data_IF_278283405532
#
_entry.id   IF_278283405532
#
_cell.length_a   1.000
_cell.length_b   1.000
_cell.length_c   1.000
_cell.angle_alpha   90.00
_cell.angle_beta   90.00
_cell.angle_gamma   90.00
#
_symmetry.space_group_name_H-M   'P 1'
#
loop_
_entity.id
_entity.type
_entity.pdbx_description
1 polymer ?
#
# COMPACT_ATOMS: atom_id res chain seq x y z
N UNK A 1 25.79 26.41 71.59
CA UNK A 1 27.13 25.85 71.63
C UNK A 1 26.71 24.09 70.85
N UNK A 2 26.96 24.20 69.60
CA UNK A 2 27.22 22.48 69.10
C UNK A 2 27.06 22.79 67.68
N UNK A 3 27.96 22.59 66.67
CA UNK A 3 27.65 22.38 65.45
C UNK A 3 27.10 21.38 64.79
N UNK A 4 26.81 21.53 63.89
CA UNK A 4 26.20 20.19 62.89
C UNK A 4 26.58 20.74 61.31
N UNK A 5 26.94 19.81 60.11
CA UNK A 5 27.49 20.23 59.08
C UNK A 5 26.83 19.80 58.17
N UNK A 6 27.12 20.50 56.92
CA UNK A 6 27.11 19.88 55.06
C UNK A 6 25.94 18.67 55.01
N UNK A 7 25.37 19.02 54.05
CA UNK A 7 24.59 17.59 53.31
C UNK A 7 23.61 17.91 52.43
N UNK A 8 24.49 17.91 51.29
CA UNK A 8 23.76 18.47 49.87
C UNK A 8 23.04 17.31 49.21
N UNK A 9 21.65 17.77 48.87
CA UNK A 9 21.25 17.65 47.41
C UNK A 9 19.66 17.32 47.24
N UNK A 10 19.26 18.09 46.28
CA UNK A 10 17.90 17.98 45.76
C UNK A 10 17.21 16.31 45.53
N UNK A 11 16.01 16.58 46.12
CA UNK A 11 15.10 15.35 45.43
C UNK A 11 14.80 15.82 44.12
N UNK A 12 14.45 14.83 43.72
CA UNK A 12 13.25 14.70 42.44
C UNK A 12 13.15 16.36 41.17
N UNK A 13 14.52 15.81 40.67
CA UNK A 13 14.49 16.20 39.10
C UNK A 13 14.81 15.06 38.05
N UNK A 14 14.03 13.98 38.55
CA UNK A 14 13.83 12.17 37.94
C UNK A 14 12.63 11.97 36.95
N UNK A 15 11.46 13.14 37.21
CA UNK A 15 10.18 12.49 36.19
C UNK A 15 10.31 13.90 34.99
N UNK A 16 10.91 14.49 35.03
CA UNK A 16 10.70 15.69 33.75
C UNK A 16 11.90 15.18 32.24
N UNK A 17 13.09 14.30 32.51
CA UNK A 17 13.58 14.05 31.43
C UNK A 17 13.18 12.68 30.97
N UNK A 18 12.07 11.73 31.92
CA UNK A 18 11.08 10.88 31.37
C UNK A 18 9.95 10.98 29.88
N UNK A 19 9.83 12.68 30.11
CA UNK A 19 8.59 13.24 29.57
C UNK A 19 9.06 13.63 28.08
N UNK A 20 10.60 13.52 27.80
CA UNK A 20 11.44 14.00 26.71
C UNK A 20 11.48 13.47 25.68
N UNK A 21 11.67 11.96 26.34
CA UNK A 21 11.71 10.47 25.34
C UNK A 21 10.38 10.23 24.57
N UNK A 22 9.21 10.62 24.71
CA UNK A 22 8.13 10.47 24.54
C UNK A 22 7.75 10.91 23.05
N UNK A 23 8.14 12.23 22.77
CA UNK A 23 7.91 13.12 21.83
C UNK A 23 8.54 13.55 20.18
N UNK A 24 9.06 11.80 20.19
CA UNK A 24 9.86 11.93 18.72
C UNK A 24 10.30 10.68 18.08
N UNK A 25 8.90 10.01 18.07
CA UNK A 25 8.45 9.40 16.76
C UNK A 25 7.74 10.38 15.96
N UNK A 26 8.73 10.85 14.87
CA UNK A 26 8.38 12.01 14.01
C UNK A 26 7.85 10.58 12.82
N UNK A 27 6.85 9.81 12.75
CA UNK A 27 6.11 9.19 11.73
C UNK A 27 5.54 10.35 10.86
N UNK A 28 5.95 10.86 9.40
CA UNK A 28 5.84 11.73 8.94
C UNK A 28 3.95 11.14 8.94
N UNK A 29 3.61 11.87 8.86
CA UNK A 29 1.83 11.80 9.05
C UNK A 29 1.64 12.46 7.52
N UNK A 30 1.74 10.79 6.70
CA UNK A 30 1.88 10.68 4.88
C UNK A 30 0.29 11.96 4.63
N UNK A 31 0.65 12.87 4.21
CA UNK A 31 -0.65 13.63 3.81
C UNK A 31 -1.84 12.51 3.24
N UNK A 32 -2.50 12.15 3.90
CA UNK A 32 -3.50 10.75 3.48
C UNK A 32 -4.64 11.42 2.44
N UNK A 33 -4.72 12.85 2.84
CA UNK A 33 -5.66 13.92 2.10
C UNK A 33 -5.84 13.98 0.54
N UNK A 34 -5.05 13.10 -0.12
CA UNK A 34 -5.06 12.70 -1.16
C UNK A 34 -5.08 11.76 -1.81
N UNK A 35 -5.48 10.74 -1.11
CA UNK A 35 -6.05 9.26 -1.81
C UNK A 35 -7.08 8.92 -1.88
N UNK A 36 -8.17 8.49 -2.94
CA UNK A 36 -8.88 7.90 -2.89
C UNK A 36 -9.24 7.02 -3.34
N UNK A 37 -9.71 5.71 -2.53
CA UNK A 37 -9.78 4.62 -2.22
C UNK A 37 -10.81 4.38 -3.74
N UNK A 38 -10.44 3.26 -4.20
CA UNK A 38 -11.96 2.81 -5.61
C UNK A 38 -12.55 1.69 -4.26
N UNK A 39 -13.83 2.21 -3.65
CA UNK A 39 -14.64 1.24 -3.00
C UNK A 39 -14.66 -0.01 -3.82
N UNK A 40 -15.01 -1.43 -2.84
CA UNK A 40 -15.16 -2.64 -3.69
C UNK A 40 -14.44 -3.09 -5.16
N UNK A 41 -13.11 -2.70 -4.62
CA UNK A 41 -11.29 -2.84 -5.37
C UNK A 41 -11.67 -4.92 -5.69
N UNK A 42 -12.41 -5.37 -4.80
CA UNK A 42 -12.11 -6.47 -5.40
C UNK A 42 -13.16 -6.91 -6.80
N UNK A 43 -14.83 -6.37 -6.86
CA UNK A 43 -15.63 -6.79 -7.74
C UNK A 43 -15.65 -5.27 -8.77
N UNK A 44 -14.37 -4.46 -8.56
CA UNK A 44 -14.50 -3.37 -9.29
C UNK A 44 -13.72 -3.97 -10.93
N UNK A 45 -14.72 -3.90 -11.93
CA UNK A 45 -13.60 -4.21 -13.06
C UNK A 45 -12.35 -3.39 -13.58
N UNK A 46 -12.23 -2.13 -12.76
CA UNK A 46 -11.20 -1.23 -13.53
C UNK A 46 -9.84 -1.92 -12.50
N UNK A 47 -10.29 -1.92 -11.04
CA UNK A 47 -9.31 -2.26 -10.21
C UNK A 47 -8.94 -3.87 -10.60
N UNK A 48 -9.74 -4.81 -11.18
CA UNK A 48 -9.01 -5.92 -11.63
C UNK A 48 -7.98 -5.65 -12.75
N UNK A 49 -8.38 -5.20 -13.66
CA UNK A 49 -7.59 -4.96 -15.05
C UNK A 49 -6.47 -4.38 -14.43
N UNK A 50 -6.73 -3.04 -13.44
CA UNK A 50 -5.22 -2.64 -13.03
C UNK A 50 -4.43 -3.50 -12.61
N UNK A 51 -4.68 -4.70 -11.65
CA UNK A 51 -3.65 -5.68 -11.17
C UNK A 51 -3.45 -6.90 -12.15
N UNK A 52 -4.18 -7.13 -13.17
CA UNK A 52 -3.91 -7.80 -14.18
C UNK A 52 -2.98 -7.38 -14.95
N UNK A 53 -2.74 -6.08 -15.08
CA UNK A 53 -2.13 -5.36 -16.20
C UNK A 53 -0.55 -5.24 -15.42
N UNK A 54 -0.59 -5.24 -13.99
CA UNK A 54 0.17 -4.72 -12.99
C UNK A 54 1.34 -5.96 -12.98
N UNK A 55 0.76 -7.03 -13.15
CA UNK A 55 1.55 -8.49 -13.50
C UNK A 55 1.57 -9.04 -14.43
N UNK A 56 1.15 -8.57 -15.19
CA UNK A 56 1.51 -8.43 -17.08
C UNK A 56 2.84 -7.63 -17.63
N UNK A 57 2.64 -6.81 -16.59
CA UNK A 57 3.93 -5.71 -16.86
C UNK A 57 5.28 -6.48 -15.94
N UNK A 58 5.26 -6.59 -14.68
CA UNK A 58 6.00 -7.21 -14.00
C UNK A 58 6.81 -8.46 -14.88
N UNK A 59 6.14 -9.36 -15.27
CA UNK A 59 6.30 -10.44 -16.11
C UNK A 59 7.34 -10.28 -17.35
N UNK A 60 6.72 -9.00 -18.02
CA UNK A 60 7.93 -8.86 -19.22
C UNK A 60 9.10 -8.40 -18.76
N UNK A 61 9.44 -8.00 -17.45
CA UNK A 61 11.10 -7.84 -16.95
C UNK A 61 11.37 -8.84 -15.98
N UNK A 62 10.59 -9.96 -15.66
CA UNK A 62 11.17 -10.63 -14.51
C UNK A 62 11.55 -12.31 -15.19
N UNK A 63 12.64 -12.98 -14.18
CA UNK A 63 12.36 -14.39 -14.98
C UNK A 63 11.12 -14.87 -14.05
N UNK A 64 10.95 -14.70 -13.15
CA UNK A 64 9.17 -15.30 -12.36
C UNK A 64 8.63 -14.93 -13.05
N UNK A 65 7.67 -15.90 -13.76
CA UNK A 65 6.10 -15.40 -13.94
C UNK A 65 5.38 -15.61 -12.84
N UNK A 66 4.44 -14.95 -13.03
CA UNK A 66 2.81 -15.05 -12.31
C UNK A 66 2.01 -14.83 -12.60
N UNK A 67 0.95 -15.40 -12.22
CA UNK A 67 -0.80 -15.48 -12.47
C UNK A 67 -1.30 -14.29 -11.70
N UNK A 68 -2.02 -13.69 -12.06
CA UNK A 68 -2.72 -12.66 -11.80
C UNK A 68 -4.06 -13.51 -10.63
N UNK A 69 -4.35 -13.34 -9.79
CA UNK A 69 -5.30 -13.62 -8.99
C UNK A 69 -6.35 -12.83 -8.75
N UNK A 70 -6.25 -11.65 -7.89
CA UNK A 70 -7.04 -10.95 -8.13
C UNK A 70 -6.59 -9.38 -7.13
N UNK A 71 -6.95 -8.13 -7.29
CA UNK A 71 -7.01 -7.01 -6.76
C UNK A 71 -7.78 -6.79 -5.41
N UNK A 72 -7.54 -6.57 -4.60
CA UNK A 72 -8.17 -6.41 -2.99
C UNK A 72 -8.13 -5.02 -2.52
N UNK A 73 -7.29 -4.16 -2.99
CA UNK A 73 -7.33 -2.90 -2.83
C UNK A 73 -6.61 -2.02 -4.08
N UNK A 74 -7.71 -0.85 -3.90
CA UNK A 74 -6.71 -0.05 -4.97
C UNK A 74 -7.17 1.52 -4.41
N UNK A 75 -6.11 2.36 -4.55
CA UNK A 75 -6.31 4.04 -4.60
C UNK A 75 -5.92 4.37 -5.56
N UNK A 76 -6.18 5.75 -5.82
CA UNK A 76 -6.01 6.85 -6.72
C UNK A 76 -4.93 7.40 -5.70
N UNK A 77 -3.35 7.62 -5.97
CA UNK A 77 -2.51 8.45 -5.13
C UNK A 77 -2.39 9.61 -5.42
N UNK A 78 -2.96 10.84 -6.20
CA UNK A 78 -3.20 11.80 -6.74
C UNK A 78 -4.93 11.89 -6.87
N UNK A 79 -5.29 13.41 -6.62
CA UNK A 79 -6.51 13.66 -6.44
C UNK A 79 -7.12 14.82 -7.79
N UNK A 80 -6.81 13.99 -8.34
CA UNK A 80 -7.39 14.30 -10.17
C UNK A 80 -8.37 13.99 -10.47
N UNK A 81 -9.37 14.53 -11.29
CA UNK A 81 -11.13 13.98 -11.44
C UNK A 81 -10.70 12.75 -12.66
N UNK A 82 -10.80 11.61 -12.80
CA UNK A 82 -11.38 10.65 -13.46
C UNK A 82 -10.11 9.37 -13.60
N UNK A 83 -10.11 8.33 -14.35
CA UNK A 83 -9.10 7.66 -14.51
C UNK A 83 -7.78 7.77 -14.74
N UNK A 84 -7.11 8.49 -15.15
CA UNK A 84 -5.92 9.17 -15.73
C UNK A 84 -5.60 9.65 -14.30
N UNK A 85 -4.33 8.97 -13.82
CA UNK A 85 -3.62 9.58 -12.76
C UNK A 85 -2.54 8.02 -12.08
N UNK A 86 -2.03 8.33 -10.76
CA UNK A 86 -1.29 7.35 -10.44
C UNK A 86 -1.88 6.24 -9.27
N UNK A 87 -1.85 5.35 -9.28
CA UNK A 87 -2.30 4.35 -8.72
C UNK A 87 -1.80 3.25 -7.81
N UNK A 88 -1.78 3.45 -6.39
CA UNK A 88 -1.59 2.00 -5.44
C UNK A 88 -2.66 0.85 -5.59
N UNK A 89 -2.08 -0.38 -5.84
CA UNK A 89 -2.84 -1.41 -5.81
C UNK A 89 -2.53 -2.22 -5.19
N UNK A 90 -3.07 -3.50 -4.30
CA UNK A 90 -2.61 -4.61 -3.18
C UNK A 90 -3.50 -5.63 -3.89
N UNK A 91 -2.60 -6.64 -4.38
CA UNK A 91 -3.50 -7.83 -5.24
C UNK A 91 -2.34 -8.74 -4.74
N UNK A 92 -3.49 -10.08 -5.15
CA UNK A 92 -2.44 -11.14 -5.12
C UNK A 92 -2.09 -12.16 -6.77
N UNK A 93 -0.72 -12.39 -6.11
CA UNK A 93 -0.51 -13.51 -7.75
C UNK A 93 0.07 -14.70 -7.25
N UNK A 94 0.28 -15.78 -8.17
CA UNK A 94 0.76 -17.28 -7.75
C UNK A 94 1.45 -17.55 -9.22
N UNK A 95 2.94 -18.48 -8.60
CA UNK A 95 3.82 -18.76 -9.59
C UNK A 95 2.50 -19.81 -10.98
N UNK A 96 2.69 -19.84 -11.84
CA UNK A 96 1.58 -20.45 -12.63
C UNK A 96 1.71 -22.48 -12.16
N UNK A 97 0.71 -22.95 -12.04
CA UNK A 97 0.29 -23.89 -11.72
C UNK A 97 -1.01 -24.24 -11.00
N UNK A 98 -1.72 -25.25 -10.90
CA UNK A 98 -3.08 -25.54 -9.69
C UNK A 98 -2.54 -25.70 -8.17
N UNK A 99 -2.01 -25.85 -7.82
CA UNK A 99 -1.50 -25.86 -6.53
C UNK A 99 -0.42 -25.08 -5.84
N UNK A 100 -0.24 -23.79 -6.58
CA UNK A 100 0.71 -22.74 -5.80
C UNK A 100 -0.02 -21.79 -5.05
N UNK A 101 1.20 -22.03 -4.15
CA UNK A 101 -0.01 -20.69 -2.57
C UNK A 101 0.26 -19.10 -3.02
N UNK A 102 -0.67 -18.27 -3.43
CA UNK A 102 -0.72 -17.24 -3.70
C UNK A 102 0.44 -15.84 -2.31
N UNK A 103 1.05 -15.23 -3.52
CA UNK A 103 1.50 -14.20 -2.63
C UNK A 103 0.87 -12.99 -2.57
N UNK A 104 0.92 -11.92 -1.98
CA UNK A 104 -0.15 -10.41 -1.34
C UNK A 104 1.59 -9.33 -2.64
N UNK A 105 1.01 -9.01 -3.11
CA UNK A 105 1.58 -7.89 -3.59
C UNK A 105 1.13 -6.56 -3.39
N UNK A 106 2.26 -5.79 -3.70
CA UNK A 106 2.00 -4.24 -4.00
C UNK A 106 2.68 -3.89 -5.59
N UNK A 107 1.81 -3.14 -6.16
CA UNK A 107 1.80 -1.88 -7.12
C UNK A 107 1.69 -0.65 -7.23
N UNK A 108 2.89 0.17 -7.71
CA UNK A 108 2.08 1.88 -8.24
C UNK A 108 2.12 1.45 -9.87
N UNK A 109 1.66 2.23 -10.74
CA UNK A 109 0.98 2.33 -12.01
C UNK A 109 0.38 3.92 -12.17
N UNK A 110 1.28 4.01 -13.05
CA UNK A 110 0.71 5.51 -13.91
C UNK A 110 -0.38 5.36 -15.01
N UNK A 111 -1.52 5.46 -14.75
CA UNK A 111 -2.62 5.05 -15.80
C UNK A 111 -3.28 5.85 -16.41
N UNK A 112 -3.62 5.99 -17.57
CA UNK A 112 -4.12 7.01 -18.66
C UNK A 112 -5.61 6.32 -18.57
N UNK A 113 -6.50 6.46 -19.09
CA UNK A 113 -7.69 5.71 -19.53
C UNK A 113 -9.60 6.49 -19.31
N UNK A 114 -10.22 5.93 -19.71
CA UNK A 114 -11.42 6.45 -19.95
C UNK A 114 -12.67 5.31 -19.58
N UNK A 115 -13.55 5.76 -18.48
CA UNK A 115 -14.77 5.18 -17.89
C UNK A 115 -15.47 5.52 -18.98
N UNK A 116 -16.44 5.02 -19.94
CA UNK A 116 -17.50 5.01 -21.15
C UNK A 116 -18.46 5.42 -19.75
N UNK A 117 -19.72 5.93 -20.49
CA UNK A 117 -20.87 5.66 -19.71
C UNK A 117 -21.72 4.71 -19.30
N UNK A 118 -21.22 3.70 -20.35
CA UNK A 118 -21.76 1.74 -19.79
C UNK A 118 -21.28 1.46 -19.03
N UNK A 119 -20.39 2.48 -17.73
CA UNK A 119 -19.40 1.38 -17.23
C UNK A 119 -18.36 0.60 -17.45
N UNK A 120 -18.14 0.33 -18.88
CA UNK A 120 -16.66 -0.21 -19.62
C UNK A 120 -15.47 0.84 -19.07
N UNK A 121 -14.52 0.02 -19.14
CA UNK A 121 -13.22 0.64 -18.92
C UNK A 121 -11.81 0.30 -19.97
N UNK A 122 -11.62 1.58 -21.04
CA UNK A 122 -10.47 1.22 -21.46
C UNK A 122 -9.43 2.26 -20.86
N UNK A 123 -7.90 1.31 -20.84
CA UNK A 123 -7.03 2.03 -20.68
C UNK A 123 -5.73 1.56 -21.42
N UNK A 124 -5.52 3.42 -21.95
CA UNK A 124 -4.78 3.70 -23.39
C UNK A 124 -3.82 3.21 -22.94
N UNK A 125 -3.22 3.94 -21.67
CA UNK A 125 -1.71 3.43 -20.92
C UNK A 125 -1.38 2.95 -19.79
N UNK A 126 -0.53 2.43 -19.46
CA UNK A 126 -0.11 1.35 -18.16
C UNK A 126 1.17 1.68 -18.16
N UNK A 127 1.75 2.48 -17.43
CA UNK A 127 3.71 2.20 -16.85
C UNK A 127 3.36 1.68 -15.68
N UNK A 128 4.23 0.52 -15.29
CA UNK A 128 4.45 0.03 -14.16
C UNK A 128 5.13 0.68 -13.31
N UNK A 129 5.29 1.34 -12.50
CA UNK A 129 6.25 2.15 -11.53
C UNK A 129 7.32 1.25 -10.16
N UNK A 130 6.73 0.58 -9.60
CA UNK A 130 6.93 0.05 -8.86
C UNK A 130 6.21 -1.83 -8.68
N UNK A 131 6.50 -2.73 -8.44
CA UNK A 131 5.99 -3.96 -7.87
C UNK A 131 6.98 -4.69 -7.43
N UNK A 132 6.52 -5.12 -5.72
CA UNK A 132 7.05 -5.65 -4.45
C UNK A 132 6.12 -6.24 -3.44
N UNK A 133 6.96 -7.54 -3.07
CA UNK A 133 6.40 -8.10 -1.80
C UNK A 133 5.96 -7.90 -0.71
N UNK A 134 6.46 -6.55 -0.46
CA UNK A 134 6.04 -5.53 0.91
C UNK A 134 4.69 -5.61 0.72
N UNK A 135 4.04 -5.95 1.84
CA UNK A 135 2.71 -5.47 2.56
C UNK A 135 2.45 -4.16 2.81
N UNK A 136 1.64 -3.47 2.50
CA UNK A 136 1.04 -2.92 3.12
C UNK A 136 0.22 -4.00 3.92
N UNK A 137 0.23 -2.58 5.60
CA UNK A 137 -0.13 -4.24 7.28
C UNK A 137 -1.68 -3.75 7.21
N UNK A 138 -2.68 -3.62 6.15
CA UNK A 138 -3.77 -3.77 6.07
C UNK A 138 -4.70 -4.86 5.58
N UNK A 139 -3.62 -5.92 5.18
CA UNK A 139 -4.44 -7.25 4.36
C UNK A 139 -3.63 -8.45 4.58
N UNK A 140 -4.71 -9.23 5.61
CA UNK A 140 -4.12 -10.68 5.84
C UNK A 140 -5.55 -11.63 5.03
N UNK A 141 -5.78 -11.99 4.00
CA UNK A 141 -6.77 -13.16 3.92
C UNK A 141 -6.18 -13.87 2.77
N UNK A 142 -6.71 -14.98 2.83
CA UNK A 142 -6.13 -16.17 1.73
C UNK A 142 -7.20 -16.51 1.04
N UNK A 143 -6.87 -16.22 -0.66
CA UNK A 143 -8.08 -16.65 -1.47
C UNK A 143 -7.41 -17.80 -2.59
N UNK A 144 -8.55 -17.77 -3.09
CA UNK A 144 -8.16 -18.82 -4.37
C UNK A 144 -8.23 -18.54 -5.75
N UNK A 145 -6.97 -18.75 -6.48
CA UNK A 145 -6.61 -17.42 -7.91
C UNK A 145 -7.79 -17.98 -8.62
N UNK A 146 -8.95 -17.50 -9.51
CA UNK A 146 -9.21 -18.12 -10.66
C UNK A 146 -8.88 -17.33 -11.68
N UNK A 147 -8.46 -18.47 -12.80
CA UNK A 147 -8.13 -17.78 -14.14
C UNK A 147 -9.07 -17.26 -14.91
N UNK A 148 -9.45 -15.81 -15.35
CA UNK A 148 -10.10 -15.11 -15.72
C UNK A 148 -9.74 -15.35 -17.52
#
# INVERSE_FOLDING_TARGET
MATAASGHLLPSLVPLLFLLFLSIVSGDVVDDSRRQVIPHAYSSNFAQILGNLAVAKHNKGSEKRLDFCRTVMAEKVDNSTGTSGEYAIELFASPPGPDQKQQSFSATADVRGVINADGSVFVSEFVLLRFSRERFPRLVAKLKCYRI
#
